data_IF_641958767331
#
_entry.id   IF_641958767331
#
_cell.length_a   1.000
_cell.length_b   1.000
_cell.length_c   1.000
_cell.angle_alpha   90.00
_cell.angle_beta   90.00
_cell.angle_gamma   90.00
#
_symmetry.space_group_name_H-M   'P 1'
#
loop_
_entity.id
_entity.type
_entity.pdbx_description
1 polymer ?
#
# COMPACT_ATOMS: atom_id res chain seq x y z
N UNK A 1 5.92 -12.94 -14.95
CA UNK A 1 7.22 -12.86 -13.93
C UNK A 1 6.10 -11.80 -13.10
N UNK A 2 5.66 -12.82 -11.80
CA UNK A 2 4.90 -12.36 -11.00
C UNK A 2 6.11 -10.65 -9.96
N UNK A 3 5.22 -9.42 -9.81
CA UNK A 3 5.70 -8.04 -9.67
C UNK A 3 6.20 -8.93 -8.04
N UNK A 4 8.05 -8.78 -7.24
CA UNK A 4 8.20 -9.02 -5.99
C UNK A 4 8.02 -7.46 -5.57
N UNK A 5 7.63 -6.66 -6.10
CA UNK A 5 7.54 -4.97 -5.57
C UNK A 5 6.79 -4.99 -4.35
N UNK A 6 6.09 -5.64 -3.98
CA UNK A 6 5.25 -5.52 -2.36
C UNK A 6 5.99 -5.30 -1.73
N UNK A 7 5.76 -4.88 -0.79
CA UNK A 7 6.09 -4.15 0.73
C UNK A 7 6.16 -5.29 1.20
N UNK A 8 7.04 -5.34 2.30
CA UNK A 8 7.58 -6.76 2.78
C UNK A 8 7.86 -6.46 4.15
N UNK A 9 7.22 -6.92 5.13
CA UNK A 9 7.71 -6.84 7.07
C UNK A 9 7.40 -7.88 7.62
N UNK A 10 8.44 -8.20 7.88
CA UNK A 10 9.03 -9.11 8.79
C UNK A 10 8.39 -9.21 10.23
N UNK A 11 7.29 -9.28 10.57
CA UNK A 11 6.92 -9.13 11.97
C UNK A 11 7.55 -10.19 13.12
N UNK A 12 8.04 -9.29 14.10
CA UNK A 12 8.67 -9.92 15.38
C UNK A 12 7.51 -10.46 16.06
N UNK A 13 7.02 -11.67 16.58
CA UNK A 13 6.46 -12.06 17.67
C UNK A 13 6.92 -13.50 18.70
N UNK A 14 6.01 -13.50 19.33
CA UNK A 14 6.25 -14.61 20.10
C UNK A 14 5.27 -15.71 20.61
N UNK A 15 5.48 -16.84 20.39
CA UNK A 15 4.36 -17.32 20.55
C UNK A 15 3.90 -18.07 22.15
N UNK A 16 2.80 -17.76 22.35
CA UNK A 16 2.65 -17.87 23.99
C UNK A 16 1.45 -19.05 24.32
N UNK A 17 2.06 -20.44 24.73
CA UNK A 17 1.19 -21.53 24.78
C UNK A 17 0.08 -21.03 26.06
N UNK A 18 -1.08 -21.17 25.74
CA UNK A 18 -2.22 -21.07 26.59
C UNK A 18 -3.30 -22.17 26.99
N UNK A 19 -2.52 -23.45 26.40
CA UNK A 19 -3.80 -24.51 26.32
C UNK A 19 -4.68 -24.69 24.77
N UNK A 20 -4.78 -23.34 24.30
CA UNK A 20 -5.39 -23.59 23.10
C UNK A 20 -4.94 -23.95 21.89
N UNK A 21 -5.55 -24.75 21.02
CA UNK A 21 -4.92 -25.28 19.91
C UNK A 21 -4.12 -24.25 18.77
N UNK A 22 -4.60 -23.16 18.96
CA UNK A 22 -3.79 -22.07 18.33
C UNK A 22 -3.39 -21.05 19.65
N UNK A 23 -2.16 -21.25 19.26
CA UNK A 23 -1.36 -20.21 20.53
C UNK A 23 -1.16 -18.78 20.29
N UNK A 24 -1.68 -18.20 21.03
CA UNK A 24 -1.11 -16.62 21.39
C UNK A 24 0.13 -16.23 20.73
N UNK A 25 -0.34 -15.20 19.59
CA UNK A 25 0.89 -14.46 18.81
C UNK A 25 1.16 -13.18 19.83
N UNK A 26 2.17 -12.43 20.73
CA UNK A 26 2.22 -11.77 21.31
C UNK A 26 3.34 -10.70 20.75
N UNK A 27 3.22 -10.11 20.17
CA UNK A 27 4.07 -9.02 19.56
C UNK A 27 5.75 -8.77 20.46
N UNK A 28 7.02 -8.81 19.87
CA UNK A 28 8.23 -9.00 20.45
C UNK A 28 8.65 -7.73 20.87
N UNK A 29 7.90 -6.40 20.47
CA UNK A 29 8.48 -4.85 20.77
C UNK A 29 9.69 -4.69 20.18
N UNK A 30 10.26 -5.55 19.42
CA UNK A 30 11.68 -5.49 18.87
C UNK A 30 11.42 -4.53 17.20
N UNK A 31 12.49 -3.56 16.78
CA UNK A 31 12.10 -3.27 15.90
C UNK A 31 12.33 -3.73 14.49
N UNK A 32 11.52 -3.87 13.34
CA UNK A 32 11.74 -5.32 12.23
C UNK A 32 12.08 -4.19 11.16
N UNK A 33 12.76 -5.00 9.66
CA UNK A 33 12.75 -4.43 8.82
C UNK A 33 10.97 -4.17 7.69
N UNK A 34 11.38 -3.34 7.10
CA UNK A 34 10.23 -3.27 6.15
C UNK A 34 10.85 -2.62 4.78
N UNK A 35 10.83 -3.29 3.88
CA UNK A 35 11.28 -3.07 2.49
C UNK A 35 10.27 -2.70 1.65
N UNK A 36 10.93 -2.03 0.33
CA UNK A 36 10.00 -1.84 -0.96
C UNK A 36 8.98 -1.20 -0.71
N UNK A 37 8.73 -0.01 0.66
CA UNK A 37 7.70 0.92 1.08
C UNK A 37 7.88 1.84 -0.19
N UNK A 38 8.80 2.48 -0.50
CA UNK A 38 9.66 3.62 -1.45
C UNK A 38 9.47 4.93 -0.57
N UNK A 39 9.38 4.75 0.74
CA UNK A 39 9.10 5.86 1.41
C UNK A 39 10.50 6.44 2.69
N UNK A 40 10.81 7.53 3.07
CA UNK A 40 12.00 7.94 3.95
C UNK A 40 11.01 7.87 5.24
N UNK A 41 10.03 8.02 4.93
CA UNK A 41 8.91 8.22 6.49
C UNK A 41 9.62 10.12 7.03
N UNK A 42 9.94 10.97 6.47
CA UNK A 42 10.39 12.36 6.85
C UNK A 42 9.27 13.67 6.08
N UNK A 43 9.65 14.41 6.77
CA UNK A 43 8.90 15.72 6.06
C UNK A 43 9.19 16.58 5.54
N UNK A 44 8.71 17.01 4.53
CA UNK A 44 9.80 17.54 2.86
C UNK A 44 8.76 18.72 2.75
N UNK A 45 9.22 19.80 2.69
CA UNK A 45 8.41 20.60 2.17
C UNK A 45 8.06 20.64 0.47
N UNK A 46 6.61 20.57 0.17
CA UNK A 46 6.09 19.86 -1.33
C UNK A 46 6.47 21.70 -1.98
N UNK A 47 6.40 22.46 -1.33
CA UNK A 47 6.32 23.61 -2.27
C UNK A 47 4.71 24.45 -2.06
N UNK A 48 4.80 25.28 -2.86
CA UNK A 48 3.40 26.76 -3.01
C UNK A 48 2.57 25.43 -3.65
N UNK A 49 2.72 24.63 -4.51
CA UNK A 49 1.38 23.96 -5.40
C UNK A 49 0.83 22.60 -4.22
N UNK A 50 1.39 22.47 -3.77
CA UNK A 50 0.81 21.62 -2.67
C UNK A 50 0.40 21.70 -1.18
N UNK A 51 0.01 23.03 -1.23
CA UNK A 51 -0.10 24.00 -0.16
C UNK A 51 -1.36 23.49 0.76
N UNK A 52 -1.66 23.29 1.67
CA UNK A 52 -2.85 23.15 2.61
C UNK A 52 -2.89 24.29 3.35
N UNK A 53 -4.50 24.24 3.37
CA UNK A 53 -4.64 25.52 4.55
C UNK A 53 -5.39 25.25 5.86
N UNK A 54 -4.82 25.48 7.14
CA UNK A 54 -5.40 24.92 8.15
C UNK A 54 -6.66 25.79 9.02
N UNK A 55 -6.93 24.77 9.82
CA UNK A 55 -7.89 25.88 10.14
C UNK A 55 -8.32 27.15 10.86
N UNK A 56 -6.94 27.87 11.34
CA UNK A 56 -6.53 28.96 11.71
C UNK A 56 -6.26 29.90 10.84
N UNK A 57 -6.27 29.55 9.42
CA UNK A 57 -6.04 29.77 8.25
C UNK A 57 -4.34 29.82 7.67
N UNK A 58 -3.54 29.63 8.53
CA UNK A 58 -1.85 29.09 8.64
C UNK A 58 -1.87 28.22 7.37
N UNK A 59 -0.88 28.09 6.38
CA UNK A 59 -0.52 27.39 5.21
C UNK A 59 0.72 26.20 5.63
N UNK A 60 -0.01 24.97 5.07
CA UNK A 60 1.41 24.20 5.93
C UNK A 60 1.84 23.70 4.34
N UNK A 61 2.62 23.49 4.06
CA UNK A 61 4.01 22.71 2.92
C UNK A 61 4.34 21.43 3.05
N UNK A 62 4.57 21.23 4.39
CA UNK A 62 5.61 20.49 4.93
C UNK A 62 4.64 19.04 5.71
N UNK A 63 4.69 18.32 4.42
CA UNK A 63 4.21 16.96 4.46
C UNK A 63 5.12 15.49 4.79
N UNK A 64 4.57 14.82 5.29
CA UNK A 64 5.09 13.21 5.52
C UNK A 64 5.40 12.83 4.26
N UNK A 65 6.49 12.21 4.03
CA UNK A 65 6.87 11.26 2.86
C UNK A 65 5.53 10.18 2.62
N UNK A 66 4.64 9.73 2.28
CA UNK A 66 3.84 8.32 2.05
C UNK A 66 3.84 7.17 1.84
N UNK A 67 4.27 5.99 2.25
CA UNK A 67 5.07 5.10 1.49
C UNK A 67 4.06 5.15 -0.09
N UNK A 68 4.96 4.11 -0.99
CA UNK A 68 4.04 4.38 -2.01
C UNK A 68 3.25 2.96 -2.55
N UNK A 69 3.30 2.49 -1.50
CA UNK A 69 2.93 0.97 -1.67
C UNK A 69 1.54 1.61 -2.05
N UNK A 70 0.54 0.78 -2.68
CA UNK A 70 -0.91 1.19 -3.52
C UNK A 70 -0.73 2.38 -3.91
N UNK A 71 0.27 3.49 -4.66
CA UNK A 71 0.18 4.41 -4.92
C UNK A 71 -0.69 4.03 -7.21
N UNK A 72 -0.43 2.72 -7.23
CA UNK A 72 -1.33 2.54 -8.39
C UNK A 72 -2.45 2.37 -8.52
N UNK A 73 -2.75 2.31 -6.99
CA UNK A 73 -4.89 2.14 -7.21
C UNK A 73 -5.03 3.58 -6.17
N UNK A 74 -4.66 4.33 -5.76
CA UNK A 74 -5.57 5.24 -4.30
C UNK A 74 -5.21 7.04 -5.20
N UNK A 75 -5.90 7.07 -6.20
CA UNK A 75 -6.14 8.36 -6.74
C UNK A 75 -7.72 9.07 -5.72
N UNK A 76 -7.75 10.16 -5.73
CA UNK A 76 -6.57 10.75 -6.41
C UNK A 76 -5.69 11.28 -5.24
N UNK A 77 -4.06 11.73 -5.78
CA UNK A 77 -2.96 11.94 -5.31
C UNK A 77 -2.29 13.59 -4.69
N UNK A 78 -1.54 13.46 -3.72
CA UNK A 78 -1.18 14.96 -2.86
C UNK A 78 -2.21 14.66 -2.00
N UNK A 79 -1.48 15.44 -0.39
CA UNK A 79 -2.40 16.05 0.37
C UNK A 79 -3.61 16.52 0.47
N UNK A 80 -3.38 17.44 -0.70
CA UNK A 80 -4.39 18.13 -1.26
C UNK A 80 -5.29 17.49 -1.90
N UNK A 81 -5.25 16.42 -2.54
CA UNK A 81 -6.19 15.55 -3.05
C UNK A 81 -6.53 16.11 -4.63
N UNK A 82 -5.81 17.31 -4.96
CA UNK A 82 -5.80 17.54 -6.40
C UNK A 82 -5.25 17.03 -7.36
N UNK A 83 -4.76 16.34 -7.59
CA UNK A 83 -4.20 15.62 -8.96
C UNK A 83 -4.72 14.01 -9.03
N UNK A 84 -5.61 14.03 -10.60
CA UNK A 84 -6.39 12.65 -10.62
C UNK A 84 -5.22 11.53 -11.17
N UNK A 85 -4.31 11.97 -11.47
CA UNK A 85 -3.40 11.22 -12.00
C UNK A 85 -1.95 11.18 -11.73
N UNK A 86 -0.85 10.08 -11.72
CA UNK A 86 0.61 9.88 -11.23
C UNK A 86 1.14 11.10 -11.63
N UNK A 87 1.20 10.97 -13.16
CA UNK A 87 2.47 12.04 -14.18
C UNK A 87 1.75 13.97 -13.43
N UNK A 88 0.28 14.04 -13.24
CA UNK A 88 -0.11 15.07 -12.92
C UNK A 88 0.46 15.79 -11.25
N UNK A 89 0.58 14.69 -10.56
CA UNK A 89 1.38 14.71 -9.73
C UNK A 89 2.45 15.20 -9.36
N UNK A 90 3.32 14.00 -10.02
CA UNK A 90 4.93 13.86 -10.53
C UNK A 90 5.58 15.42 -11.07
N UNK A 91 4.52 16.18 -11.88
CA UNK A 91 4.74 17.75 -12.34
C UNK A 91 4.39 18.93 -11.48
N UNK A 92 3.13 18.64 -10.63
CA UNK A 92 3.06 19.77 -9.50
C UNK A 92 4.00 19.63 -8.25
N UNK A 93 5.01 18.87 -8.15
CA UNK A 93 5.65 18.63 -7.18
C UNK A 93 6.91 19.96 -7.28
N UNK A 94 6.69 20.57 -6.22
CA UNK A 94 7.71 21.68 -5.95
C UNK A 94 8.37 21.40 -4.83
N UNK A 95 9.19 22.70 -4.15
CA UNK A 95 10.19 22.76 -2.89
C UNK A 95 11.46 21.15 -2.80
N UNK A 96 11.51 20.48 -2.15
CA UNK A 96 12.64 19.95 -1.88
C UNK A 96 12.49 19.07 -3.08
N UNK A 97 11.48 18.63 -3.48
CA UNK A 97 10.65 17.52 -4.84
C UNK A 97 11.26 18.18 -6.20
N UNK A 98 11.82 19.52 -6.29
CA UNK A 98 11.76 20.19 -7.64
C UNK A 98 12.55 19.38 -8.33
N UNK A 99 14.30 18.65 -7.67
CA UNK A 99 15.01 18.17 -8.52
C UNK A 99 14.56 16.98 -9.14
N UNK A 100 13.74 16.55 -8.82
CA UNK A 100 13.60 14.75 -9.45
C UNK A 100 12.26 15.32 -9.98
N UNK A 101 11.14 16.64 -10.23
CA UNK A 101 10.44 16.59 -11.16
C UNK A 101 10.83 16.89 -12.26
N UNK A 102 11.95 17.89 -12.37
CA UNK A 102 12.76 18.23 -13.30
C UNK A 102 13.59 16.94 -14.14
N UNK A 103 14.12 16.20 -13.20
CA UNK A 103 14.63 14.74 -13.93
C UNK A 103 13.86 13.66 -14.65
N UNK A 104 12.23 13.87 -14.17
CA UNK A 104 11.55 13.40 -14.75
C UNK A 104 10.75 13.97 -16.11
N UNK A 105 10.80 15.01 -15.85
CA UNK A 105 10.81 16.13 -17.07
C UNK A 105 11.42 15.99 -18.12
N UNK A 106 12.78 15.89 -18.04
CA UNK A 106 14.10 16.01 -18.54
C UNK A 106 14.44 14.73 -19.68
N UNK A 107 13.70 13.42 -18.81
CA UNK A 107 13.77 12.02 -19.24
C UNK A 107 12.72 11.79 -20.58
N UNK A 108 13.43 11.04 -21.62
CA UNK A 108 12.18 10.65 -22.70
C UNK A 108 11.01 10.12 -22.34
N UNK A 109 9.97 10.19 -23.61
CA UNK A 109 8.49 9.87 -22.81
C UNK A 109 8.64 8.31 -22.68
N UNK A 110 9.39 7.64 -23.42
CA UNK A 110 9.66 6.32 -22.83
C UNK A 110 10.44 5.75 -21.48
N UNK A 111 10.95 6.93 -21.33
CA UNK A 111 11.62 6.70 -19.68
C UNK A 111 10.60 7.27 -18.95
N UNK A 112 9.65 8.15 -19.62
CA UNK A 112 8.51 8.77 -18.58
C UNK A 112 7.34 7.74 -18.67
N UNK A 113 7.11 6.79 -19.19
CA UNK A 113 6.27 5.96 -19.35
C UNK A 113 6.57 4.60 -18.75
N UNK A 114 8.34 4.45 -18.68
CA UNK A 114 8.52 3.05 -17.73
C UNK A 114 8.42 3.34 -15.72
N UNK A 115 8.69 4.75 -15.66
CA UNK A 115 8.29 5.30 -14.06
C UNK A 115 6.93 5.30 -14.19
N UNK A 116 5.96 5.72 -14.83
CA UNK A 116 4.87 5.39 -14.93
C UNK A 116 4.19 4.34 -14.87
N UNK A 117 4.88 3.36 -15.40
CA UNK A 117 4.33 1.97 -15.28
C UNK A 117 4.44 0.82 -14.02
N UNK A 118 6.13 1.56 -13.55
CA UNK A 118 6.11 0.87 -12.07
C UNK A 118 5.42 1.34 -10.94
N UNK A 119 5.18 2.93 -10.88
CA UNK A 119 4.24 3.04 -9.91
C UNK A 119 3.12 2.89 -10.08
N UNK A 120 2.16 2.42 -11.77
CA UNK A 120 0.97 1.66 -11.32
C UNK A 120 0.85 0.10 -11.02
N UNK A 121 2.33 -0.43 -11.02
CA UNK A 121 2.84 -1.64 -11.03
C UNK A 121 2.49 -1.58 -9.39
N UNK A 122 2.40 -0.72 -8.27
CA UNK A 122 2.38 -0.86 -6.58
C UNK A 122 0.93 -0.41 -6.45
N UNK A 123 -0.31 -1.83 -6.37
CA UNK A 123 -1.53 -1.71 -5.91
C UNK A 123 -1.51 -2.38 -5.00
N UNK A 124 -2.63 -1.99 -3.55
CA UNK A 124 -2.83 -2.49 -2.74
C UNK A 124 -3.39 -3.92 -2.41
N UNK A 125 -3.83 -3.90 -3.61
CA UNK A 125 -4.95 -5.69 -3.79
C UNK A 125 -4.46 -5.71 -5.35
N UNK A 126 -3.86 -6.91 -5.86
CA UNK A 126 -3.82 -7.14 -7.22
C UNK A 126 -5.58 -7.35 -7.65
N UNK A 127 -5.87 -7.33 -8.81
CA UNK A 127 -7.28 -7.49 -9.05
C UNK A 127 -7.94 -8.72 -8.75
N UNK A 128 -7.16 -9.58 -8.24
CA UNK A 128 -7.53 -11.05 -7.66
C UNK A 128 -7.62 -11.18 -6.98
N UNK A 129 -7.85 -9.73 -5.80
CA UNK A 129 -7.64 -9.75 -4.27
C UNK A 129 -8.56 -8.71 -3.85
N UNK A 130 -9.85 -8.21 -5.26
CA UNK A 130 -10.76 -7.08 -5.01
C UNK A 130 -11.75 -7.59 -4.71
N UNK A 131 -13.05 -7.35 -3.90
CA UNK A 131 -14.48 -7.60 -3.46
C UNK A 131 -15.05 -8.65 -4.15
N UNK A 132 -14.86 -8.61 -5.48
CA UNK A 132 -15.57 -9.06 -6.12
C UNK A 132 -15.47 -11.31 -5.91
N UNK A 133 -14.11 -11.35 -5.10
CA UNK A 133 -14.07 -12.59 -4.57
C UNK A 133 -14.31 -12.78 -3.55
N UNK A 134 -15.28 -12.23 -3.06
CA UNK A 134 -15.39 -12.76 -1.39
C UNK A 134 -16.48 -14.26 -0.92
N UNK A 135 -15.85 -15.11 -0.73
CA UNK A 135 -16.63 -16.07 -0.12
C UNK A 135 -17.72 -15.53 0.93
N UNK A 136 -19.24 -16.26 0.18
CA UNK A 136 -20.51 -15.42 1.12
C UNK A 136 -20.49 -15.86 2.91
N UNK A 137 -19.34 -17.16 2.87
CA UNK A 137 -19.18 -17.70 4.11
C UNK A 137 -20.20 -18.67 4.08
N UNK A 138 -20.52 -19.65 5.28
CA UNK A 138 -21.38 -20.50 6.01
C UNK A 138 -21.93 -20.48 7.03
N UNK A 139 -23.21 -19.41 6.93
CA UNK A 139 -24.01 -18.89 8.16
C UNK A 139 -24.28 -19.70 9.25
N UNK A 140 -23.83 -21.51 9.33
CA UNK A 140 -24.32 -22.48 9.75
C UNK A 140 -23.22 -23.07 10.40
N UNK A 141 -21.69 -22.58 10.01
CA UNK A 141 -20.66 -23.06 11.04
C UNK A 141 -20.60 -23.02 12.33
N UNK A 142 -20.16 -23.66 12.52
CA UNK A 142 -19.73 -24.20 14.08
C UNK A 142 -18.47 -23.72 14.91
N UNK A 143 -17.87 -23.10 13.50
CA UNK A 143 -16.18 -23.07 13.79
C UNK A 143 -15.92 -21.54 13.26
N UNK A 144 -16.16 -20.39 14.06
CA UNK A 144 -16.58 -18.80 12.92
C UNK A 144 -14.72 -17.92 13.15
N UNK A 145 -14.01 -19.47 13.12
CA UNK A 145 -12.51 -18.91 13.27
C UNK A 145 -12.02 -19.82 11.59
N UNK A 146 -12.39 -20.54 11.14
CA UNK A 146 -12.15 -21.48 9.75
C UNK A 146 -12.53 -20.24 8.38
N UNK A 147 -11.18 -20.45 8.06
CA UNK A 147 -11.25 -18.85 6.70
C UNK A 147 -12.55 -19.59 5.01
N UNK A 148 -12.38 -20.95 5.47
CA UNK A 148 -13.13 -21.59 4.28
C UNK A 148 -14.82 -21.04 4.34
N UNK A 149 -15.09 -21.12 6.00
CA UNK A 149 -16.14 -21.01 6.45
C UNK A 149 -17.12 -19.71 7.42
N UNK A 150 -15.93 -18.60 7.29
CA UNK A 150 -16.67 -17.51 8.09
C UNK A 150 -16.72 -16.14 7.36
N UNK A 151 -16.89 -16.30 5.88
CA UNK A 151 -16.79 -15.35 4.80
C UNK A 151 -15.60 -14.44 4.92
N UNK A 152 -14.60 -14.77 3.92
CA UNK A 152 -13.42 -13.89 4.04
C UNK A 152 -13.02 -13.94 2.70
N UNK A 153 -12.40 -12.36 2.58
CA UNK A 153 -11.45 -12.80 1.16
C UNK A 153 -11.19 -14.03 0.48
N UNK A 154 -11.27 -14.61 -0.23
CA UNK A 154 -10.91 -15.68 -1.42
C UNK A 154 -9.64 -16.09 -1.67
N UNK A 155 -8.71 -15.94 -0.97
CA UNK A 155 -7.47 -15.74 -0.25
C UNK A 155 -6.96 -17.43 -0.89
N UNK A 156 -7.73 -17.95 -1.34
CA UNK A 156 -7.64 -19.24 -1.53
C UNK A 156 -5.72 -19.89 -2.33
N UNK A 157 -5.42 -19.14 -3.01
CA UNK A 157 -3.72 -19.42 -3.38
C UNK A 157 -2.84 -19.19 -1.85
N UNK A 158 -3.23 -17.86 -1.27
CA UNK A 158 -2.16 -17.54 0.02
C UNK A 158 -2.80 -18.24 1.43
N UNK A 159 -3.80 -19.27 1.36
CA UNK A 159 -4.39 -20.00 2.83
C UNK A 159 -4.08 -21.90 1.95
N UNK A 160 -3.75 -21.92 0.80
CA UNK A 160 -3.43 -23.55 0.35
C UNK A 160 -4.94 -24.21 0.30
N UNK A 161 -6.29 -23.82 0.26
CA UNK A 161 -7.02 -24.48 0.24
C UNK A 161 -7.26 -25.41 -0.76
N UNK A 162 -7.10 -27.20 -0.34
CA UNK A 162 -7.31 -27.59 -2.04
C UNK A 162 -8.59 -27.66 -2.41
N UNK A 163 -9.73 -27.49 -1.56
CA UNK A 163 -11.37 -27.11 -2.44
C UNK A 163 -11.50 -26.06 -3.59
N UNK A 164 -10.69 -25.05 -3.09
CA UNK A 164 -10.61 -23.53 -3.93
C UNK A 164 -9.89 -23.99 -5.01
N UNK A 165 -8.98 -24.52 -5.50
CA UNK A 165 -8.59 -24.93 -6.46
C UNK A 165 -6.77 -23.82 -6.49
N UNK A 166 -5.94 -24.51 -7.35
CA UNK A 166 -5.05 -23.18 -7.70
C UNK A 166 -5.35 -22.08 -9.12
N UNK A 167 -4.53 -20.79 -8.84
CA UNK A 167 -5.14 -20.44 -10.44
C UNK A 167 -4.43 -20.86 -11.11
#
# INVERSE_FOLDING_TARGET
IFNRLFATATTLFTVVHDGDPFPRLVPKHDSFVVQNIFSDLKRHDLGPAFHERNYDGTVQKMFVTEPLWGVGSTPPYGHDGRSIDLKEVILRHGGEATRSRQAFQAISLVEQRLVLDFLRSLVLFPPDDTASNLNPGNPQTTNPQSPAEHGSINLGALFQIPSEGPE
#
